data_IF_810182514703
#
_entry.id   IF_810182514703
#
_cell.length_a   1.000
_cell.length_b   1.000
_cell.length_c   1.000
_cell.angle_alpha   90.00
_cell.angle_beta   90.00
_cell.angle_gamma   90.00
#
_symmetry.space_group_name_H-M   'P 1'
#
loop_
_entity.id
_entity.type
_entity.pdbx_description
1 polymer ?
#
# COMPACT_ATOMS: atom_id res chain seq x y z
N UNK A 1 -6.03 -49.05 -22.98
CA UNK A 1 -5.49 -50.02 -23.22
C UNK A 1 -4.12 -50.35 -21.91
N UNK A 2 -3.95 -51.81 -21.56
CA UNK A 2 -3.40 -52.04 -20.70
C UNK A 2 -1.71 -52.10 -20.97
N UNK A 3 -1.17 -51.30 -19.75
CA UNK A 3 0.82 -52.05 -19.58
C UNK A 3 1.10 -51.26 -18.36
N UNK A 4 1.88 -51.14 -17.62
CA UNK A 4 2.04 -52.76 -17.08
C UNK A 4 3.35 -52.61 -15.84
N UNK A 5 2.31 -52.77 -14.47
CA UNK A 5 2.91 -52.66 -13.25
C UNK A 5 4.39 -53.71 -13.13
N UNK A 6 5.66 -52.90 -12.84
CA UNK A 6 6.60 -53.28 -12.15
C UNK A 6 6.99 -52.81 -10.80
N UNK A 7 7.11 -54.21 -9.98
CA UNK A 7 7.07 -53.95 -8.70
C UNK A 7 8.54 -54.46 -8.49
N UNK A 8 9.37 -53.39 -8.04
CA UNK A 8 11.20 -54.22 -6.99
C UNK A 8 10.54 -53.96 -5.54
N UNK A 9 10.62 -54.95 -5.08
CA UNK A 9 10.69 -54.94 -3.95
C UNK A 9 11.91 -55.26 -3.61
N UNK A 10 13.14 -54.81 -2.20
CA UNK A 10 14.10 -55.05 -1.77
C UNK A 10 14.75 -54.03 -0.40
N UNK A 11 14.18 -54.97 0.65
CA UNK A 11 15.99 -54.12 1.84
C UNK A 11 15.20 -53.00 2.66
N UNK A 12 14.81 -54.59 3.71
CA UNK A 12 14.41 -54.34 4.94
C UNK A 12 15.90 -53.91 5.76
N UNK A 13 16.39 -52.75 6.24
CA UNK A 13 16.84 -52.18 7.38
C UNK A 13 16.34 -51.30 8.55
N UNK A 14 16.15 -52.16 9.57
CA UNK A 14 15.30 -51.10 10.59
C UNK A 14 16.50 -50.03 11.21
N UNK A 15 16.68 -49.02 11.08
CA UNK A 15 17.21 -48.20 11.45
C UNK A 15 16.49 -47.15 12.47
N UNK A 16 16.53 -47.54 13.63
CA UNK A 16 15.70 -47.01 14.82
C UNK A 16 16.36 -45.47 14.90
N UNK A 17 16.10 -44.48 14.38
CA UNK A 17 16.48 -43.02 14.16
C UNK A 17 15.87 -42.57 15.29
N UNK A 18 16.07 -42.02 16.88
CA UNK A 18 14.96 -41.34 17.49
C UNK A 18 14.87 -39.92 16.69
N UNK A 19 14.17 -40.26 16.00
CA UNK A 19 13.77 -38.43 15.69
C UNK A 19 13.37 -38.06 16.58
N UNK A 20 13.99 -37.23 17.11
CA UNK A 20 13.41 -36.25 17.94
C UNK A 20 12.60 -35.27 17.00
N UNK A 21 10.69 -35.43 17.36
CA UNK A 21 10.18 -34.52 16.37
C UNK A 21 10.22 -33.04 16.53
N UNK A 22 11.17 -32.23 16.72
CA UNK A 22 11.50 -31.08 17.02
C UNK A 22 10.20 -30.43 15.99
N UNK A 23 8.81 -30.52 16.37
CA UNK A 23 7.49 -29.54 15.40
C UNK A 23 7.86 -28.43 15.63
N UNK A 24 8.95 -27.49 14.38
CA UNK A 24 9.43 -26.44 14.60
C UNK A 24 7.71 -25.68 14.42
N UNK A 25 6.62 -25.01 15.42
CA UNK A 25 6.28 -24.22 15.16
C UNK A 25 6.40 -23.03 14.70
N UNK A 26 6.24 -23.40 13.20
CA UNK A 26 6.81 -22.20 12.14
C UNK A 26 5.70 -21.03 12.87
N UNK A 27 6.08 -20.22 13.60
CA UNK A 27 5.19 -19.07 14.26
C UNK A 27 4.94 -18.48 12.65
N UNK A 28 3.52 -18.29 12.89
CA UNK A 28 3.36 -17.22 11.27
C UNK A 28 3.54 -15.73 11.97
N UNK A 29 4.70 -15.05 10.87
CA UNK A 29 4.95 -13.80 11.00
C UNK A 29 4.01 -13.08 11.38
N UNK A 30 4.08 -11.98 12.08
CA UNK A 30 2.80 -11.53 12.40
C UNK A 30 2.55 -10.37 11.48
N UNK A 31 1.30 -10.62 10.65
CA UNK A 31 0.41 -10.13 9.48
C UNK A 31 0.59 -8.54 9.70
N UNK A 32 1.63 -7.88 8.92
CA UNK A 32 1.58 -6.30 8.93
C UNK A 32 0.07 -5.65 8.76
N UNK A 33 -0.37 -5.05 9.86
CA UNK A 33 -1.85 -4.20 9.73
C UNK A 33 -1.51 -3.01 8.88
N UNK A 34 -2.58 -2.18 7.92
CA UNK A 34 -2.46 -1.25 7.23
C UNK A 34 -2.15 -0.01 8.40
N UNK A 35 -2.85 -0.16 9.59
CA UNK A 35 -2.71 0.95 10.74
C UNK A 35 -1.35 1.55 10.90
N UNK A 36 -0.26 0.43 10.53
CA UNK A 36 1.04 0.23 10.89
C UNK A 36 2.18 1.06 9.97
N UNK A 37 1.08 1.41 8.84
CA UNK A 37 1.87 1.99 7.32
C UNK A 37 1.30 3.67 7.26
N UNK A 38 -0.07 3.70 7.99
CA UNK A 38 -0.92 4.53 7.80
C UNK A 38 -1.45 5.09 8.72
N UNK A 39 -1.10 5.87 10.26
CA UNK A 39 -1.02 6.34 11.36
C UNK A 39 -2.65 7.12 11.18
N UNK A 40 -2.92 7.70 9.57
CA UNK A 40 -4.17 8.19 9.46
C UNK A 40 -5.82 6.94 10.14
N UNK A 41 -5.33 5.77 9.49
CA UNK A 41 -6.17 4.62 10.01
C UNK A 41 -6.52 4.20 11.51
N UNK A 42 -5.36 4.37 12.06
CA UNK A 42 -5.29 3.97 13.40
C UNK A 42 -6.13 5.00 14.63
N UNK A 43 -6.89 6.34 13.87
CA UNK A 43 -7.61 7.38 14.70
C UNK A 43 -9.22 6.88 14.45
N UNK A 44 -9.85 7.10 15.48
CA UNK A 44 -11.26 7.15 15.02
C UNK A 44 -11.73 7.72 13.97
N UNK A 45 -12.76 7.62 13.45
CA UNK A 45 -13.74 7.80 12.36
C UNK A 45 -14.05 8.78 12.92
N UNK A 46 -14.16 10.24 12.19
CA UNK A 46 -14.92 11.42 12.24
C UNK A 46 -15.96 11.63 11.33
N UNK A 47 -16.95 12.64 11.51
CA UNK A 47 -18.30 12.69 10.92
C UNK A 47 -18.35 13.19 9.03
N UNK A 48 -16.49 13.74 9.07
CA UNK A 48 -16.58 14.03 7.71
C UNK A 48 -15.56 13.00 6.88
N UNK A 49 -15.52 11.64 7.02
CA UNK A 49 -14.38 10.61 7.07
C UNK A 49 -15.45 9.91 6.38
N UNK A 50 -17.13 9.35 6.54
CA UNK A 50 -17.85 8.85 5.82
C UNK A 50 -17.57 8.81 4.38
N UNK A 51 -17.68 7.78 3.94
CA UNK A 51 -18.48 7.79 2.25
C UNK A 51 -19.99 8.44 2.38
N UNK A 52 -19.89 8.99 1.22
CA UNK A 52 -21.04 9.33 0.41
C UNK A 52 -22.27 8.42 0.69
N UNK A 53 -23.79 8.39 0.81
CA UNK A 53 -24.59 7.54 0.73
C UNK A 53 -24.87 7.09 -0.45
N UNK A 54 -24.52 7.02 -1.60
CA UNK A 54 -24.75 6.05 -2.97
C UNK A 54 -23.60 5.75 -3.28
N UNK A 55 -22.80 5.39 -2.59
CA UNK A 55 -21.01 4.78 -2.71
C UNK A 55 -20.92 3.63 -1.28
N UNK A 56 -21.87 2.86 -1.77
CA UNK A 56 -21.95 1.73 -0.57
C UNK A 56 -20.41 0.95 -0.27
N UNK A 57 -19.53 1.36 0.90
CA UNK A 57 -18.71 0.64 0.89
C UNK A 57 -18.20 -0.91 0.64
N UNK A 58 -19.80 -1.57 1.05
CA UNK A 58 -19.37 -3.33 0.31
C UNK A 58 -19.67 -3.49 -0.89
N UNK A 59 -19.31 -2.49 -1.73
CA UNK A 59 -19.32 -2.51 -3.53
C UNK A 59 -17.88 -1.96 -3.79
N UNK A 60 -17.50 -1.48 -2.78
CA UNK A 60 -15.53 -1.11 -3.06
C UNK A 60 -14.81 -1.82 -2.97
N UNK A 61 -13.42 -2.33 -3.09
CA UNK A 61 -12.59 -3.49 -3.30
C UNK A 61 -12.78 -4.53 -3.39
N UNK A 62 -11.77 -5.50 -3.25
CA UNK A 62 -12.16 -7.13 -3.62
C UNK A 62 -13.50 -7.71 -2.49
N UNK A 63 -13.55 -7.19 -1.46
CA UNK A 63 -14.58 -8.16 -0.91
C UNK A 63 -15.07 -6.90 0.55
N UNK A 64 -15.24 -6.13 -0.10
CA UNK A 64 -16.05 -4.90 0.35
C UNK A 64 -15.35 -4.20 1.21
N UNK A 65 -15.29 -2.77 1.84
CA UNK A 65 -14.68 -1.61 2.73
C UNK A 65 -15.09 -1.82 3.88
N UNK A 66 -14.27 -1.85 4.82
CA UNK A 66 -14.78 -1.74 6.68
C UNK A 66 -14.91 -0.40 6.60
N UNK A 67 -17.08 -0.30 6.18
CA UNK A 67 -17.16 1.39 6.85
C UNK A 67 -16.76 1.79 7.97
N UNK A 68 -16.04 1.31 8.68
CA UNK A 68 -15.88 2.40 10.21
C UNK A 68 -13.88 2.91 9.95
N UNK A 69 -13.35 1.75 8.63
CA UNK A 69 -12.40 2.09 8.78
C UNK A 69 -12.06 3.41 7.24
N UNK A 70 -12.78 4.13 6.86
CA UNK A 70 -12.79 4.82 5.76
C UNK A 70 -12.35 6.24 6.70
N UNK A 71 -11.40 6.90 6.00
CA UNK A 71 -10.92 8.11 6.27
C UNK A 71 -10.43 9.10 5.57
N UNK A 72 -11.24 10.57 5.26
CA UNK A 72 -11.17 11.50 4.29
C UNK A 72 -10.03 11.89 4.16
N UNK A 73 -9.58 11.91 2.99
CA UNK A 73 -7.92 12.22 2.75
C UNK A 73 -7.83 13.80 2.34
N UNK A 74 -8.65 14.22 1.27
CA UNK A 74 -8.82 15.95 0.99
C UNK A 74 -9.12 15.97 -0.51
N UNK A 75 -9.81 17.35 -0.67
CA UNK A 75 -10.23 17.38 -1.96
C UNK A 75 -9.10 17.74 -3.07
N UNK A 76 -9.31 17.61 -4.73
CA UNK A 76 -8.47 18.30 -5.38
C UNK A 76 -9.07 18.35 -6.68
N UNK A 77 -8.92 19.21 -7.66
CA UNK A 77 -9.08 19.45 -9.05
C UNK A 77 -10.46 18.66 -8.80
N UNK A 78 -11.65 19.20 -8.32
CA UNK A 78 -12.77 18.22 -8.39
C UNK A 78 -13.25 16.76 -7.86
N UNK A 79 -11.85 16.00 -7.41
CA UNK A 79 -11.52 14.55 -6.93
C UNK A 79 -11.60 14.63 -5.50
N UNK A 80 -12.41 13.97 -5.12
CA UNK A 80 -12.55 13.51 -3.29
C UNK A 80 -12.05 12.11 -3.49
N UNK A 81 -10.93 12.12 -2.03
CA UNK A 81 -10.41 11.42 -1.76
C UNK A 81 -10.50 10.54 -0.65
N UNK A 82 -10.40 9.41 0.00
CA UNK A 82 -10.41 8.80 1.01
C UNK A 82 -9.49 7.33 1.00
N UNK A 83 -9.12 6.93 2.34
CA UNK A 83 -8.67 5.84 2.16
C UNK A 83 -9.37 4.87 3.23
N UNK A 84 -9.35 3.88 2.82
CA UNK A 84 -9.79 2.39 3.77
C UNK A 84 -9.47 1.27 3.69
N UNK A 85 -9.30 0.24 4.80
CA UNK A 85 -9.25 -0.94 4.96
C UNK A 85 -10.49 -1.74 3.76
N UNK A 86 -10.32 -2.79 3.10
CA UNK A 86 -11.23 -3.74 3.00
C UNK A 86 -10.93 -5.06 4.19
N UNK A 87 -12.12 -5.98 3.85
CA UNK A 87 -12.37 -7.21 4.71
C UNK A 87 -10.98 -8.19 4.60
N UNK A 88 -10.81 -8.38 3.64
CA UNK A 88 -8.86 -8.60 2.88
C UNK A 88 -7.78 -8.06 4.00
N UNK A 89 -7.97 -7.00 4.99
CA UNK A 89 -6.79 -5.89 5.17
C UNK A 89 -6.05 -5.58 4.36
N UNK A 90 -6.57 -5.41 3.34
CA UNK A 90 -5.71 -4.35 2.33
C UNK A 90 -6.13 -2.94 2.58
N UNK A 91 -4.86 -2.06 1.74
CA UNK A 91 -5.43 -0.44 1.98
C UNK A 91 -5.37 -0.20 1.02
N UNK A 92 -6.54 0.68 0.97
CA UNK A 92 -7.76 0.78 -0.88
C UNK A 92 -7.49 1.94 -0.43
N UNK A 93 -7.95 3.03 -1.79
CA UNK A 93 -7.47 4.25 -2.48
C UNK A 93 -8.72 4.27 -3.16
N UNK A 94 -9.68 5.10 -2.17
CA UNK A 94 -10.92 5.41 -2.97
C UNK A 94 -11.12 7.19 -3.44
N UNK A 95 -11.24 6.97 -5.08
CA UNK A 95 -11.87 8.67 -5.72
C UNK A 95 -12.63 8.21 -6.17
N UNK A 96 -13.59 9.38 -6.20
CA UNK A 96 -14.51 10.19 -6.48
C UNK A 96 -14.02 11.78 -7.83
N UNK A 97 -14.72 11.70 -8.67
CA UNK A 97 -14.69 12.72 -9.80
C UNK A 97 -16.24 13.07 -9.74
N UNK A 98 -16.62 14.32 -10.08
CA UNK A 98 -17.70 15.07 -10.33
C UNK A 98 -18.75 15.70 -9.02
N UNK A 99 -18.87 16.69 -9.20
CA UNK A 99 -19.51 17.34 -7.92
C UNK A 99 -21.63 17.09 -8.13
N UNK A 100 -21.76 16.85 -9.51
CA UNK A 100 -23.24 16.53 -9.38
C UNK A 100 -23.13 14.71 -10.32
N UNK A 101 -24.47 14.45 -9.43
CA UNK A 101 -25.12 12.68 -9.72
C UNK A 101 -24.68 12.36 -11.26
N UNK A 102 -25.08 13.22 -11.89
CA UNK A 102 -24.65 12.87 -13.98
C UNK A 102 -23.40 12.61 -13.84
N UNK A 103 -22.23 13.19 -13.93
CA UNK A 103 -21.23 13.48 -13.66
C UNK A 103 -20.23 12.24 -12.85
N UNK A 104 -20.67 11.73 -11.99
CA UNK A 104 -19.64 10.69 -10.54
C UNK A 104 -19.21 10.00 -11.13
N UNK A 105 -17.67 9.89 -11.40
CA UNK A 105 -17.36 8.38 -11.36
C UNK A 105 -16.37 8.35 -10.33
N UNK A 106 -16.64 6.48 -9.49
CA UNK A 106 -15.70 6.16 -8.92
C UNK A 106 -14.68 5.72 -9.28
N UNK A 107 -13.75 5.35 -9.06
CA UNK A 107 -12.69 4.26 -8.83
C UNK A 107 -12.59 3.50 -7.33
N UNK A 108 -11.80 2.79 -7.01
CA UNK A 108 -11.01 2.33 -6.10
C UNK A 108 -10.08 0.85 -6.53
N UNK A 109 -8.84 1.34 -5.82
CA UNK A 109 -7.96 0.16 -5.71
C UNK A 109 -6.98 0.02 -4.51
N UNK A 110 -6.61 -1.61 -4.74
CA UNK A 110 -6.00 -1.75 -3.00
C UNK A 110 -4.89 -2.81 -3.03
N UNK A 111 -4.32 -2.86 -1.65
CA UNK A 111 -3.04 -3.13 -2.07
C UNK A 111 -2.40 -3.57 -0.79
N UNK A 112 -2.02 -4.74 -0.43
CA UNK A 112 -1.38 -5.77 0.93
C UNK A 112 -0.66 -4.58 1.94
N UNK A 113 -0.46 -4.14 3.17
CA UNK A 113 0.24 -3.54 3.94
C UNK A 113 1.57 -3.39 3.48
N UNK A 114 2.20 -4.58 3.61
CA UNK A 114 3.62 -4.80 3.48
C UNK A 114 3.92 -4.44 1.79
N UNK A 115 3.16 -4.00 0.71
CA UNK A 115 3.90 -3.38 -0.16
C UNK A 115 3.42 -1.95 -0.58
N UNK A 116 1.85 -1.40 0.01
CA UNK A 116 1.79 -0.26 0.66
C UNK A 116 3.50 0.24 0.99
N UNK A 117 3.73 0.11 1.84
CA UNK A 117 4.85 0.49 2.96
C UNK A 117 6.03 1.17 2.50
N UNK A 118 6.14 0.32 0.73
CA UNK A 118 7.34 0.21 -0.22
C UNK A 118 7.41 0.90 -1.49
N UNK A 119 5.85 1.55 -1.83
CA UNK A 119 5.87 2.16 -3.00
C UNK A 119 4.71 3.06 -2.92
N UNK A 120 3.76 3.15 -1.96
CA UNK A 120 2.26 3.67 -1.54
C UNK A 120 1.67 3.09 -2.80
N UNK A 121 0.61 3.78 -3.33
CA UNK A 121 -0.67 3.37 -4.09
C UNK A 121 -1.01 4.47 -4.92
N UNK A 122 -0.97 4.00 -5.98
CA UNK A 122 -1.51 5.29 -7.32
C UNK A 122 -3.67 4.69 -7.77
N UNK A 123 -3.98 5.43 -7.74
CA UNK A 123 -5.19 5.40 -8.82
C UNK A 123 -5.42 6.63 -9.53
N UNK A 124 -5.82 6.34 -10.87
CA UNK A 124 -6.05 6.98 -11.99
C UNK A 124 -7.32 6.43 -12.52
N UNK A 125 -8.74 8.10 -12.31
CA UNK A 125 -9.70 7.85 -12.50
C UNK A 125 -9.80 8.96 -13.85
N UNK A 126 -10.92 8.67 -14.85
CA UNK A 126 -11.44 9.40 -16.02
C UNK A 126 -12.74 9.28 -15.73
N UNK A 127 -13.34 10.11 -16.01
CA UNK A 127 -14.69 10.59 -16.64
C UNK A 127 -14.90 11.58 -17.28
N UNK A 128 -16.18 11.75 -17.72
CA UNK A 128 -16.45 12.64 -19.41
C UNK A 128 -16.14 13.99 -18.75
N UNK A 129 -15.77 14.58 -17.71
CA UNK A 129 -15.74 15.98 -17.23
C UNK A 129 -14.31 16.17 -16.73
N UNK A 130 -14.18 15.00 -16.45
CA UNK A 130 -12.68 15.12 -15.75
C UNK A 130 -11.73 14.14 -15.53
N UNK A 131 -10.37 14.12 -14.98
CA UNK A 131 -9.86 12.76 -14.53
C UNK A 131 -9.05 13.61 -13.15
N UNK A 132 -8.12 12.52 -12.68
CA UNK A 132 -7.53 12.74 -11.37
C UNK A 132 -6.55 11.43 -11.24
N UNK A 133 -5.36 11.61 -11.26
CA UNK A 133 -4.19 10.84 -10.97
C UNK A 133 -3.87 11.42 -9.01
N UNK A 134 -4.31 10.19 -8.20
CA UNK A 134 -4.25 10.46 -7.00
C UNK A 134 -3.29 9.68 -6.32
N UNK A 135 -2.28 9.58 -5.64
CA UNK A 135 -1.33 8.99 -4.62
C UNK A 135 -1.31 9.02 -3.30
N UNK A 136 -1.69 7.76 -2.86
CA UNK A 136 -1.93 7.45 -1.60
C UNK A 136 -0.20 7.22 -1.02
N UNK A 137 0.14 7.76 -0.01
CA UNK A 137 1.56 7.84 0.50
C UNK A 137 1.55 7.54 1.84
N UNK A 138 2.49 6.16 1.91
CA UNK A 138 2.70 5.67 3.49
C UNK A 138 3.50 7.42 4.27
N UNK A 139 3.15 6.92 5.84
CA UNK A 139 3.70 8.13 6.14
C UNK A 139 5.34 8.30 6.20
N UNK A 140 5.77 9.65 6.09
CA UNK A 140 6.97 10.41 6.23
C UNK A 140 7.69 10.02 4.66
N UNK A 141 6.61 9.71 3.71
CA UNK A 141 7.28 10.30 2.35
C UNK A 141 6.45 11.75 1.70
N UNK A 142 6.11 12.56 2.82
CA UNK A 142 5.81 13.75 2.26
C UNK A 142 7.09 14.85 1.80
N UNK A 143 8.22 14.54 2.05
CA UNK A 143 9.17 15.22 1.44
C UNK A 143 9.56 14.75 0.85
N UNK A 144 9.64 13.27 0.01
CA UNK A 144 9.70 12.99 -0.94
C UNK A 144 8.52 13.48 -1.91
N UNK A 145 7.47 13.59 -1.93
CA UNK A 145 6.79 14.17 -2.88
C UNK A 145 6.57 15.44 -2.85
N UNK A 146 6.77 15.84 -1.88
CA UNK A 146 7.25 17.74 -1.95
C UNK A 146 8.65 17.89 -3.07
N UNK A 147 9.33 17.12 -3.34
CA UNK A 147 10.76 17.07 -3.56
C UNK A 147 10.09 16.31 -5.61
N UNK A 148 8.80 16.56 -5.47
CA UNK A 148 8.75 16.30 -7.72
C UNK A 148 7.72 17.47 -7.40
N UNK A 149 7.68 18.02 -8.74
CA UNK A 149 7.58 19.47 -9.04
C UNK A 149 6.18 19.29 -10.02
N UNK A 150 5.80 17.81 -10.29
CA UNK A 150 4.63 17.20 -10.92
C UNK A 150 3.50 16.76 -9.92
N UNK A 151 3.68 16.80 -9.01
CA UNK A 151 3.12 16.22 -7.08
C UNK A 151 2.37 17.44 -6.80
N UNK A 152 1.40 17.57 -6.06
CA UNK A 152 0.57 18.71 -5.17
C UNK A 152 0.48 17.73 -4.23
N UNK A 153 1.03 18.19 -2.98
CA UNK A 153 0.28 17.33 -2.01
C UNK A 153 -1.17 18.14 -1.31
N UNK A 154 -1.69 17.43 -1.01
CA UNK A 154 -3.30 17.80 -0.63
C UNK A 154 -3.49 17.44 0.34
N UNK A 155 -2.61 16.60 1.24
CA UNK A 155 -2.63 16.41 2.90
C UNK A 155 -1.22 15.35 2.59
N UNK A 156 -1.25 15.15 4.53
CA UNK A 156 0.47 14.20 4.78
C UNK A 156 0.46 12.81 3.94
N UNK A 157 -0.77 11.97 3.80
CA UNK A 157 -1.02 10.98 3.55
C UNK A 157 -1.26 10.91 1.60
N UNK A 158 -1.56 12.34 0.84
CA UNK A 158 -2.34 12.08 -0.44
C UNK A 158 -1.18 13.26 -1.19
N UNK A 159 -0.87 12.72 -1.88
CA UNK A 159 -0.94 13.70 -3.86
C UNK A 159 -1.37 13.63 -4.68
N UNK A 160 -1.71 14.48 -5.30
CA UNK A 160 -1.97 14.47 -6.85
C UNK A 160 -1.30 14.93 -8.13
N UNK A 161 -1.74 14.32 -9.08
CA UNK A 161 -0.28 14.82 -10.59
C UNK A 161 -1.93 15.03 -11.50
N UNK A 162 -0.81 15.65 -12.41
CA UNK A 162 -2.01 15.70 -13.85
C UNK A 162 -2.15 14.62 -14.14
N UNK A 163 -3.28 13.82 -14.98
CA UNK A 163 -3.42 13.32 -15.30
C UNK A 163 -3.28 12.94 -16.87
N UNK A 164 -2.95 14.29 -17.45
CA UNK A 164 -2.80 14.77 -19.11
C UNK A 164 -1.31 15.05 -19.42
N UNK A 165 -0.44 15.09 -17.94
CA UNK A 165 0.81 15.56 -18.07
C UNK A 165 1.69 14.16 -18.91
N UNK A 166 2.49 14.34 -19.67
CA UNK A 166 3.36 13.69 -20.52
C UNK A 166 3.89 13.08 -19.47
N UNK A 167 4.04 11.65 -19.05
CA UNK A 167 4.79 10.94 -18.40
C UNK A 167 6.48 11.50 -18.29
N UNK A 168 6.77 12.47 -17.29
CA UNK A 168 8.31 12.71 -17.38
C UNK A 168 8.92 11.42 -17.54
N UNK A 169 9.95 11.16 -18.69
CA UNK A 169 10.33 9.41 -18.68
C UNK A 169 10.96 8.82 -17.88
N UNK A 170 11.03 9.31 -16.40
CA UNK A 170 12.24 9.22 -15.43
C UNK A 170 11.00 8.10 -14.38
N UNK A 171 10.91 7.30 -14.24
CA UNK A 171 10.27 6.51 -12.79
C UNK A 171 11.55 6.43 -11.81
N UNK A 172 11.62 7.92 -10.95
CA UNK A 172 12.40 7.78 -9.97
C UNK A 172 11.51 7.02 -8.77
N UNK A 173 12.42 6.31 -8.34
CA UNK A 173 11.76 5.80 -7.07
C UNK A 173 11.54 6.56 -5.80
N UNK A 174 10.62 6.38 -5.21
CA UNK A 174 9.85 7.45 -3.91
C UNK A 174 10.99 6.17 -3.35
N UNK A 175 12.18 6.65 -2.39
CA UNK A 175 12.65 6.18 -1.84
C UNK A 175 12.29 6.96 -0.39
N UNK A 176 11.74 6.25 1.28
CA UNK A 176 11.51 7.27 2.19
C UNK A 176 12.62 8.44 2.24
N UNK A 177 12.71 8.93 2.86
CA UNK A 177 13.11 9.97 3.21
C UNK A 177 13.79 9.50 4.68
N UNK A 178 15.17 8.98 3.77
CA UNK A 178 15.93 8.27 4.81
C UNK A 178 16.37 8.69 5.84
N UNK A 179 16.24 8.16 7.14
CA UNK A 179 16.66 8.83 8.45
C UNK A 179 18.21 9.23 7.97
N UNK A 180 18.38 10.51 7.88
CA UNK A 180 20.09 11.32 8.00
C UNK A 180 20.90 10.13 8.83
N UNK A 181 21.41 9.32 7.77
CA UNK A 181 23.04 8.70 8.45
C UNK A 181 23.57 9.64 8.80
N UNK A 182 22.82 9.49 10.42
CA UNK A 182 23.86 10.71 11.72
C UNK A 182 25.01 9.63 11.55
N UNK A 183 26.03 9.02 10.69
CA UNK A 183 26.78 8.03 11.39
C UNK A 183 27.71 7.58 9.97
N UNK A 184 28.45 9.10 9.24
CA UNK A 184 29.93 8.96 8.48
C UNK A 184 30.62 9.70 9.70
N UNK A 185 31.09 9.15 10.65
CA UNK A 185 31.64 10.07 11.96
C UNK A 185 33.15 9.60 11.25
N UNK A 186 34.09 10.36 10.62
CA UNK A 186 35.56 10.17 9.86
C UNK A 186 36.44 10.05 11.46
N UNK A 187 35.93 9.29 11.57
CA UNK A 187 37.25 8.73 12.95
C UNK A 187 38.28 7.81 12.29
N UNK A 188 39.28 8.09 11.54
CA UNK A 188 40.79 7.83 11.24
C UNK A 188 41.20 8.35 10.15
N UNK A 189 42.18 9.52 10.17
CA UNK A 189 43.40 9.77 9.87
C UNK A 189 44.36 10.71 10.17
N UNK A 190 44.83 10.89 11.12
CA UNK A 190 46.53 10.88 11.58
C UNK A 190 47.27 10.39 12.59
N UNK A 191 47.52 9.50 12.67
CA UNK A 191 48.78 8.45 13.54
C UNK A 191 49.64 8.43 12.82
N UNK A 192 50.52 8.18 11.72
CA UNK A 192 51.45 7.71 11.93
C UNK A 192 52.75 8.78 11.16
N UNK A 193 53.59 9.63 11.77
CA UNK A 193 55.12 9.65 11.40
C UNK A 193 55.70 9.15 11.89
N UNK A 194 57.00 8.63 11.89
CA UNK A 194 58.19 8.03 12.70
C UNK A 194 58.88 8.94 12.61
#
# INVERSE_FOLDING_TARGET
MRRRLMAAVIGAGAVVVAVGAFTATAGAAPTARASDHLTLLSRPQASGDALPAFLPASELGDEGLLAGSTRFLGQSQGARNWVAEDKSGQICLVTMLGSTPADQVTGTTCIAPAAFAKRGLTLQVAGPAAAAETHLLPDGFEAAAKARPELTLVSPNLAVSDPYASPATTAIPLAPAGKATSGLQLDNLSAVKR
#
